data_IF_671737211250
#
_entry.id   IF_671737211250
#
_cell.length_a   1.000
_cell.length_b   1.000
_cell.length_c   1.000
_cell.angle_alpha   90.00
_cell.angle_beta   90.00
_cell.angle_gamma   90.00
#
_symmetry.space_group_name_H-M   'P 1'
#
loop_
_entity.id
_entity.type
_entity.pdbx_description
1 polymer ?
#
# COMPACT_ATOMS: atom_id res chain seq x y z
N UNK A 1 -51.20 -51.54 -31.15
CA UNK A 1 -49.87 -51.05 -31.17
C UNK A 1 -50.21 -49.56 -30.65
N UNK A 2 -49.45 -49.40 -29.28
CA UNK A 2 -49.74 -48.14 -28.96
C UNK A 2 -48.54 -47.50 -29.12
N UNK A 3 -48.82 -46.08 -29.87
CA UNK A 3 -47.40 -45.45 -30.27
C UNK A 3 -46.98 -44.52 -28.68
N UNK A 4 -45.60 -45.02 -28.11
CA UNK A 4 -45.01 -44.52 -26.89
C UNK A 4 -44.93 -42.73 -27.27
N UNK A 5 -45.36 -41.75 -26.94
CA UNK A 5 -44.97 -40.23 -26.93
C UNK A 5 -43.94 -39.58 -25.94
N UNK A 6 -42.69 -40.57 -26.97
CA UNK A 6 -41.53 -39.64 -25.53
C UNK A 6 -41.57 -38.02 -25.39
N UNK A 7 -41.34 -37.56 -24.56
CA UNK A 7 -41.82 -36.60 -24.01
C UNK A 7 -40.27 -35.67 -24.16
N UNK A 8 -40.49 -35.27 -25.61
CA UNK A 8 -39.09 -34.41 -26.18
C UNK A 8 -38.47 -33.43 -25.39
N UNK A 9 -38.93 -32.36 -24.93
CA UNK A 9 -39.05 -31.67 -23.58
C UNK A 9 -37.94 -32.30 -22.42
N UNK A 10 -38.68 -33.65 -21.82
CA UNK A 10 -37.68 -34.45 -20.80
C UNK A 10 -36.67 -34.57 -21.06
N UNK A 11 -36.28 -35.48 -22.61
CA UNK A 11 -35.18 -35.16 -22.97
C UNK A 11 -34.01 -34.25 -22.97
N UNK A 12 -34.85 -33.22 -23.51
CA UNK A 12 -33.60 -31.73 -23.35
C UNK A 12 -33.06 -31.43 -22.15
N UNK A 13 -34.31 -31.37 -21.42
CA UNK A 13 -33.84 -31.01 -19.68
C UNK A 13 -32.66 -32.20 -19.08
N UNK A 14 -32.74 -33.12 -19.61
CA UNK A 14 -31.70 -34.39 -19.28
C UNK A 14 -30.21 -33.79 -19.93
N UNK A 15 -30.40 -34.18 -21.06
CA UNK A 15 -29.19 -33.63 -22.01
C UNK A 15 -28.31 -31.94 -21.08
N UNK A 16 -29.27 -31.21 -20.93
CA UNK A 16 -28.69 -29.94 -20.25
C UNK A 16 -28.23 -29.96 -19.15
N UNK A 17 -28.79 -30.99 -18.62
CA UNK A 17 -28.10 -31.44 -16.85
C UNK A 17 -26.44 -31.83 -17.26
N UNK A 18 -26.36 -32.74 -18.41
CA UNK A 18 -25.41 -33.71 -18.27
C UNK A 18 -24.58 -33.05 -19.46
N UNK A 19 -24.03 -31.49 -19.70
CA UNK A 19 -23.44 -30.67 -20.24
C UNK A 19 -22.89 -29.61 -18.97
N UNK A 20 -22.99 -30.50 -17.90
CA UNK A 20 -22.18 -30.23 -16.62
C UNK A 20 -21.93 -28.41 -17.03
N UNK A 21 -22.01 -27.82 -16.03
CA UNK A 21 -22.13 -26.46 -14.90
C UNK A 21 -21.35 -27.35 -13.81
N UNK A 22 -20.44 -28.33 -14.09
CA UNK A 22 -19.47 -28.63 -13.15
C UNK A 22 -18.72 -27.00 -13.00
N UNK A 23 -19.13 -26.57 -12.42
CA UNK A 23 -18.46 -25.01 -11.64
C UNK A 23 -17.01 -26.03 -10.87
N UNK A 24 -16.36 -25.87 -11.48
CA UNK A 24 -14.60 -25.95 -10.97
C UNK A 24 -14.55 -25.16 -9.59
N UNK A 25 -15.29 -26.07 -8.51
CA UNK A 25 -14.77 -25.09 -7.55
C UNK A 25 -12.91 -26.11 -7.28
N UNK A 26 -12.09 -25.09 -7.62
CA UNK A 26 -10.85 -25.41 -7.83
C UNK A 26 -10.32 -24.67 -6.19
N UNK A 27 -10.35 -25.99 -5.16
CA UNK A 27 -10.13 -25.32 -4.14
C UNK A 27 -8.46 -25.48 -3.35
N UNK A 28 -8.04 -24.57 -5.08
CA UNK A 28 -6.80 -23.64 -4.47
C UNK A 28 -7.18 -22.20 -4.02
N UNK A 29 -6.91 -22.06 -2.55
CA UNK A 29 -6.51 -21.15 -2.08
C UNK A 29 -6.44 -20.22 -2.69
N UNK A 30 -6.74 -19.68 -3.53
CA UNK A 30 -6.04 -18.17 -3.96
C UNK A 30 -6.17 -17.41 -2.74
N UNK A 31 -5.09 -16.88 -1.98
CA UNK A 31 -5.12 -16.47 -1.02
C UNK A 31 -5.76 -14.87 -1.70
N UNK A 32 -7.07 -14.99 -0.63
CA UNK A 32 -7.69 -14.09 -0.59
C UNK A 32 -7.42 -12.54 -0.56
N UNK A 33 -6.68 -12.26 -2.07
CA UNK A 33 -6.04 -10.85 -2.38
C UNK A 33 -7.60 -10.20 -3.03
N UNK A 34 -7.91 -9.31 -1.67
CA UNK A 34 -9.20 -8.86 -2.19
C UNK A 34 -9.50 -8.27 -3.46
N UNK A 35 -10.52 -9.08 -4.25
CA UNK A 35 -10.25 -8.00 -5.45
C UNK A 35 -11.32 -6.73 -5.49
N UNK A 36 -10.89 -5.51 -5.48
CA UNK A 36 -10.99 -4.20 -5.51
C UNK A 36 -12.02 -3.65 -6.29
N UNK A 37 -13.18 -4.80 -6.66
CA UNK A 37 -14.15 -4.36 -7.10
C UNK A 37 -14.82 -3.61 -6.03
N UNK A 38 -15.16 -2.62 -6.10
CA UNK A 38 -15.73 -1.61 -5.02
C UNK A 38 -15.69 -1.16 -3.71
N UNK A 39 -14.12 -1.42 -3.68
CA UNK A 39 -13.96 -0.85 -2.24
C UNK A 39 -13.47 0.25 -2.56
N UNK A 40 -13.57 1.72 -1.33
CA UNK A 40 -12.70 2.67 -1.65
C UNK A 40 -11.53 2.56 -1.25
N UNK A 41 -10.60 3.37 -2.15
CA UNK A 41 -9.36 4.15 -2.18
C UNK A 41 -9.08 4.74 -1.91
N UNK A 42 -7.73 5.74 -1.36
CA UNK A 42 -7.13 6.51 -1.49
C UNK A 42 -5.72 6.13 -1.64
N UNK A 43 -5.27 7.25 -2.74
CA UNK A 43 -4.27 7.97 -3.20
C UNK A 43 -3.45 8.68 -2.03
N UNK A 44 -2.09 8.49 -2.01
CA UNK A 44 -1.03 9.40 -1.30
C UNK A 44 0.43 9.68 -1.79
N UNK A 45 1.20 10.40 -0.85
CA UNK A 45 2.30 10.07 -1.12
C UNK A 45 2.44 11.38 0.18
N UNK A 46 3.66 10.03 1.17
CA UNK A 46 4.62 11.05 2.57
C UNK A 46 5.56 11.69 1.59
N UNK A 47 6.05 12.87 2.44
CA UNK A 47 6.95 13.55 2.31
C UNK A 47 7.72 14.71 2.92
N UNK A 48 8.54 15.34 3.46
CA UNK A 48 8.97 15.94 4.10
C UNK A 48 10.61 16.31 4.44
N UNK A 49 11.46 16.70 5.44
CA UNK A 49 12.63 17.16 5.82
C UNK A 49 12.70 16.49 7.32
N UNK A 50 13.70 16.32 7.42
CA UNK A 50 14.41 15.37 8.81
C UNK A 50 15.79 16.42 9.40
N UNK A 51 15.21 16.48 10.48
CA UNK A 51 16.33 17.41 10.92
C UNK A 51 16.59 17.45 11.91
N UNK A 52 17.81 17.97 12.70
CA UNK A 52 18.16 17.55 14.97
C UNK A 52 17.47 18.82 15.17
N UNK A 53 17.88 19.42 16.30
CA UNK A 53 16.72 19.67 17.48
C UNK A 53 17.51 21.03 16.93
N UNK A 54 18.15 21.47 16.53
CA UNK A 54 18.45 22.65 16.36
C UNK A 54 18.24 23.15 14.73
N UNK A 55 17.93 22.14 14.49
CA UNK A 55 16.81 22.41 12.68
C UNK A 55 17.84 22.59 11.69
N UNK A 56 19.27 22.00 12.01
CA UNK A 56 20.10 21.12 10.80
C UNK A 56 19.65 19.81 9.92
N UNK A 57 19.67 20.04 8.81
CA UNK A 57 19.43 18.92 8.09
C UNK A 57 19.90 17.93 8.36
N UNK A 58 19.26 16.64 8.26
CA UNK A 58 19.75 15.40 8.17
C UNK A 58 19.88 14.07 7.39
N UNK A 59 21.17 14.45 6.58
CA UNK A 59 21.37 13.04 5.27
C UNK A 59 21.10 11.87 6.04
N UNK A 60 20.79 10.81 4.96
CA UNK A 60 21.14 9.33 4.90
C UNK A 60 20.19 8.78 5.98
N UNK A 61 19.14 9.71 6.61
CA UNK A 61 18.18 8.81 7.51
C UNK A 61 17.37 8.10 6.78
N UNK A 62 17.02 6.80 7.45
CA UNK A 62 16.42 5.92 6.63
C UNK A 62 14.84 6.09 7.10
N UNK A 63 14.02 6.13 5.93
CA UNK A 63 12.68 6.62 6.11
C UNK A 63 11.50 5.19 5.41
N UNK A 64 10.63 4.67 6.26
CA UNK A 64 10.20 3.60 6.17
C UNK A 64 8.91 3.56 6.27
N UNK A 65 8.29 3.55 5.53
CA UNK A 65 6.64 4.07 4.74
C UNK A 65 5.99 2.44 5.39
N UNK A 66 5.05 1.87 6.08
CA UNK A 66 4.58 0.70 5.90
C UNK A 66 2.83 1.42 6.12
N UNK A 67 2.55 0.68 4.84
CA UNK A 67 1.31 0.71 5.22
C UNK A 67 0.13 -0.30 4.77
N UNK A 68 0.14 -1.89 5.64
CA UNK A 68 0.00 -2.93 5.48
C UNK A 68 -1.68 -3.31 4.18
N UNK A 69 -2.00 -2.08 4.05
CA UNK A 69 -3.38 -1.82 3.50
C UNK A 69 -3.21 -1.63 2.19
N UNK A 70 -1.85 -1.56 1.49
CA UNK A 70 -1.00 -1.09 0.21
C UNK A 70 -1.98 -1.88 -1.31
N UNK A 71 -2.55 -1.40 -1.79
CA UNK A 71 -2.97 -1.87 -2.82
C UNK A 71 -1.88 -1.65 -4.18
N UNK A 72 -1.58 -0.44 -4.58
CA UNK A 72 -0.32 -0.61 -5.32
C UNK A 72 0.31 1.15 -5.09
N UNK A 73 1.77 0.88 -5.85
CA UNK A 73 2.65 2.04 -6.06
C UNK A 73 2.59 2.59 -7.41
N UNK A 74 3.07 3.59 -7.42
CA UNK A 74 2.85 4.49 -8.90
C UNK A 74 4.77 5.11 -8.84
N UNK A 75 4.56 4.83 -10.33
CA UNK A 75 5.82 5.70 -10.34
C UNK A 75 5.73 6.80 -10.74
N UNK A 76 6.38 7.64 -11.21
CA UNK A 76 6.49 8.99 -11.80
C UNK A 76 5.56 9.60 -12.79
N UNK A 77 5.94 8.66 -13.96
CA UNK A 77 4.65 8.39 -14.72
C UNK A 77 3.51 8.12 -14.59
N UNK A 78 2.99 7.79 -13.02
CA UNK A 78 1.85 7.34 -13.21
C UNK A 78 1.19 5.84 -13.00
N UNK A 79 2.67 5.12 -13.79
CA UNK A 79 1.79 3.61 -13.86
C UNK A 79 2.44 2.48 -12.77
N UNK A 80 1.33 1.48 -12.39
CA UNK A 80 1.37 0.60 -11.93
C UNK A 80 2.83 -0.26 -11.11
N UNK A 81 3.61 0.05 -10.36
CA UNK A 81 4.94 -0.55 -9.57
C UNK A 81 3.82 -1.44 -8.85
N UNK A 82 4.35 -2.90 -8.92
CA UNK A 82 4.18 -4.09 -7.99
C UNK A 82 5.12 -4.12 -6.74
N UNK A 83 4.02 -3.66 -5.87
CA UNK A 83 5.05 -3.99 -4.18
C UNK A 83 6.27 -4.69 -4.10
N UNK A 84 7.16 -4.25 -3.44
CA UNK A 84 7.79 -5.57 -2.97
C UNK A 84 7.27 -6.63 -2.05
N UNK A 85 7.34 -7.85 -2.58
CA UNK A 85 7.07 -8.72 -1.63
C UNK A 85 8.49 -9.72 -0.84
N UNK A 86 8.13 -10.14 0.08
CA UNK A 86 8.82 -10.77 0.84
C UNK A 86 8.30 -12.32 0.70
N UNK A 87 8.86 -13.30 -0.55
CA UNK A 87 8.91 -14.44 -0.84
C UNK A 87 8.61 -15.48 -0.14
N UNK A 88 9.04 -15.61 1.24
CA UNK A 88 9.62 -16.07 1.80
C UNK A 88 8.17 -15.99 3.05
N UNK A 89 7.81 -14.98 3.27
CA UNK A 89 6.63 -14.76 4.58
C UNK A 89 5.13 -14.61 3.49
N UNK A 90 5.48 -14.56 2.33
CA UNK A 90 4.35 -13.03 1.39
C UNK A 90 3.94 -12.26 2.04
N UNK A 91 4.57 -11.68 2.58
CA UNK A 91 4.71 -10.10 3.09
C UNK A 91 5.08 -8.99 2.24
N UNK A 92 4.23 -7.92 2.01
CA UNK A 92 4.47 -6.64 0.96
C UNK A 92 5.62 -6.17 2.17
N UNK A 93 6.59 -5.67 1.39
CA UNK A 93 7.93 -4.92 1.90
C UNK A 93 7.28 -4.02 1.95
N UNK A 94 7.99 -2.56 3.03
CA UNK A 94 7.89 -1.39 3.30
C UNK A 94 8.22 -0.52 2.22
N UNK A 95 8.02 0.76 1.88
CA UNK A 95 8.30 1.67 0.61
C UNK A 95 9.77 2.23 1.74
N UNK A 96 11.01 2.23 1.51
CA UNK A 96 12.07 2.74 2.11
C UNK A 96 12.59 3.47 1.05
N UNK A 97 13.19 4.96 1.64
CA UNK A 97 13.83 5.47 1.08
C UNK A 97 15.14 6.44 2.06
N UNK A 98 15.83 7.34 1.53
CA UNK A 98 16.73 8.42 2.15
C UNK A 98 16.40 9.49 2.26
N UNK A 99 16.84 10.31 2.94
CA UNK A 99 16.96 11.50 3.30
C UNK A 99 18.14 11.85 2.40
N UNK A 100 18.19 13.49 1.56
CA UNK A 100 19.01 13.84 0.84
C UNK A 100 20.12 14.51 1.63
N UNK A 101 20.61 15.34 1.30
CA UNK A 101 21.64 16.67 1.57
C UNK A 101 21.15 17.43 2.67
N UNK A 102 19.65 17.79 2.21
CA UNK A 102 18.81 18.56 2.55
C UNK A 102 18.21 18.20 3.74
N UNK A 103 18.23 16.91 3.77
CA UNK A 103 17.30 16.49 5.02
C UNK A 103 15.76 16.12 4.46
N UNK A 104 15.38 15.96 3.15
CA UNK A 104 14.74 15.68 2.34
C UNK A 104 14.50 14.63 2.00
N UNK A 105 12.95 13.91 2.09
CA UNK A 105 12.62 12.77 1.86
C UNK A 105 10.92 12.69 0.84
N UNK A 106 10.91 11.82 0.22
CA UNK A 106 9.81 11.86 -0.55
C UNK A 106 9.29 10.26 -1.09
N UNK A 107 7.94 9.68 -0.82
CA UNK A 107 7.84 8.16 -0.98
C UNK A 107 7.09 8.17 -2.40
N UNK A 108 7.04 7.26 -3.14
CA UNK A 108 6.59 6.64 -3.87
C UNK A 108 4.96 7.10 -3.71
N UNK A 109 4.51 7.46 -4.88
CA UNK A 109 3.06 7.92 -4.87
C UNK A 109 2.15 6.30 -4.77
N UNK A 110 1.22 6.28 -3.81
CA UNK A 110 0.43 4.98 -3.39
C UNK A 110 -0.73 5.29 -3.55
N UNK A 111 -1.51 4.48 -3.60
CA UNK A 111 -2.80 3.90 -3.63
C UNK A 111 -3.09 2.63 -2.34
N UNK A 112 -4.18 2.81 -1.21
CA UNK A 112 -4.09 2.01 -0.58
C UNK A 112 -5.57 2.24 -0.46
N UNK A 113 -6.06 0.85 0.36
CA UNK A 113 -7.38 0.96 0.85
C UNK A 113 -7.71 1.89 1.92
N UNK A 114 -6.84 2.20 3.05
CA UNK A 114 -7.12 3.29 3.85
C UNK A 114 -5.86 3.67 4.20
N UNK A 115 -5.49 4.94 5.02
CA UNK A 115 -4.21 5.58 5.66
C UNK A 115 -4.18 5.07 7.32
N UNK A 116 -5.75 4.03 8.14
CA UNK A 116 -5.84 4.57 9.22
C UNK A 116 -4.02 3.76 9.90
N UNK A 117 -3.36 2.45 9.29
CA UNK A 117 -2.50 1.61 9.28
C UNK A 117 -1.02 2.16 8.60
N UNK A 118 -1.08 3.37 8.25
CA UNK A 118 -0.15 4.29 7.91
C UNK A 118 0.49 4.70 9.34
N UNK A 119 2.03 3.93 9.16
CA UNK A 119 3.16 3.86 9.65
C UNK A 119 4.75 4.23 9.49
N UNK A 120 5.21 5.45 9.87
CA UNK A 120 6.12 6.50 9.14
C UNK A 120 7.71 6.43 9.98
N UNK A 121 8.68 5.28 9.92
CA UNK A 121 9.71 5.42 10.74
C UNK A 121 11.01 5.85 10.58
N UNK A 122 11.58 6.85 11.08
CA UNK A 122 13.20 7.31 10.90
C UNK A 122 14.10 7.35 11.45
N UNK A 123 14.96 6.18 10.88
CA UNK A 123 16.02 5.41 11.30
C UNK A 123 17.30 6.65 11.02
N UNK A 124 18.21 6.56 12.19
CA UNK A 124 19.91 6.48 12.10
C UNK A 124 20.24 5.10 11.95
N UNK A 125 20.93 5.17 10.94
CA UNK A 125 21.16 3.69 10.23
C UNK A 125 22.96 3.63 10.29
N UNK A 126 23.25 5.27 9.95
CA UNK A 126 24.60 5.28 10.25
C UNK A 126 25.79 5.83 11.28
N UNK A 127 25.02 5.43 12.52
CA UNK A 127 25.70 6.34 13.74
C UNK A 127 25.89 7.67 13.76
N UNK A 128 27.25 7.72 13.87
CA UNK A 128 28.09 8.93 14.53
C UNK A 128 28.16 9.96 13.09
N UNK A 129 28.02 9.14 11.89
CA UNK A 129 28.05 9.78 10.67
C UNK A 129 27.24 10.97 10.35
N UNK A 130 27.16 12.19 9.32
CA UNK A 130 26.41 12.73 9.03
C UNK A 130 25.53 13.74 10.09
N UNK A 131 26.29 13.74 11.06
CA UNK A 131 26.23 14.81 12.04
C UNK A 131 26.04 14.21 13.84
N UNK A 132 26.20 13.16 13.78
CA UNK A 132 25.74 12.60 15.12
C UNK A 132 24.59 11.04 15.04
N UNK A 133 24.67 10.34 15.85
CA UNK A 133 23.87 9.23 16.62
C UNK A 133 22.32 10.17 16.82
N UNK A 134 21.44 9.48 15.96
CA UNK A 134 19.78 10.09 16.72
C UNK A 134 18.60 8.35 16.50
N UNK A 135 18.06 8.67 17.70
CA UNK A 135 16.77 8.40 18.31
C UNK A 135 16.45 8.23 17.11
N UNK A 136 15.56 6.38 16.78
CA UNK A 136 14.54 6.14 15.93
C UNK A 136 13.41 6.62 16.51
N UNK A 137 12.30 7.78 15.11
CA UNK A 137 11.03 8.25 15.34
C UNK A 137 9.94 7.39 14.68
N UNK A 138 8.84 6.67 15.08
CA UNK A 138 7.60 6.88 14.65
C UNK A 138 6.56 7.70 14.43
N UNK A 139 5.71 7.93 13.70
CA UNK A 139 4.97 8.18 12.93
C UNK A 139 3.95 7.77 12.87
N UNK A 140 2.65 7.99 13.10
CA UNK A 140 1.18 7.88 12.47
C UNK A 140 0.46 8.70 11.15
N UNK A 141 -0.34 8.28 10.63
CA UNK A 141 -1.12 8.94 9.69
C UNK A 141 -1.45 11.11 10.31
N UNK A 142 -1.72 10.46 11.43
CA UNK A 142 -2.50 11.95 11.65
C UNK A 142 -1.81 13.10 12.81
N UNK A 143 -0.12 12.43 12.68
CA UNK A 143 0.77 13.30 13.19
C UNK A 143 1.67 14.25 11.91
N UNK A 144 0.95 13.77 10.52
CA UNK A 144 1.63 14.64 9.43
C UNK A 144 0.26 15.86 8.78
N UNK A 145 0.64 16.46 8.46
CA UNK A 145 -0.16 17.43 7.71
C UNK A 145 -0.58 16.81 6.47
N UNK A 146 -2.01 17.23 6.30
CA UNK A 146 -2.64 16.07 5.24
C UNK A 146 -3.13 17.72 4.42
N UNK A 147 -3.13 17.63 3.15
CA UNK A 147 -3.00 18.32 1.95
C UNK A 147 -3.93 17.12 0.91
N UNK A 148 -5.03 17.85 0.42
CA UNK A 148 -5.87 17.01 -0.61
C UNK A 148 -5.56 17.72 -1.79
N UNK A 149 -4.90 16.90 -2.80
CA UNK A 149 -4.22 17.28 -4.00
C UNK A 149 -5.16 16.93 -5.27
N UNK A 150 -5.77 15.68 -5.25
CA UNK A 150 -6.97 15.50 -5.85
C UNK A 150 -8.20 15.25 -5.05
N UNK A 151 -9.33 15.86 -5.97
CA UNK A 151 -11.09 15.15 -5.52
C UNK A 151 -11.27 14.17 -5.51
N UNK A 152 -12.32 13.34 -4.10
CA UNK A 152 -13.15 12.26 -4.65
C UNK A 152 -13.69 11.79 -5.92
N UNK A 153 -13.53 11.21 -6.92
CA UNK A 153 -14.13 10.38 -7.63
C UNK A 153 -14.37 8.70 -7.60
N UNK A 154 -15.78 8.97 -7.80
CA UNK A 154 -16.03 7.10 -8.23
C UNK A 154 -16.13 6.49 -6.63
N UNK A 155 -14.90 5.43 -6.66
CA UNK A 155 -14.68 4.58 -5.52
C UNK A 155 -13.38 5.42 -4.91
N UNK A 156 -12.88 6.42 -5.30
CA UNK A 156 -11.55 7.09 -5.11
C UNK A 156 -11.90 8.26 -3.86
N UNK A 157 -11.70 7.78 -2.72
CA UNK A 157 -11.39 9.24 -1.76
C UNK A 157 -11.08 10.33 -1.74
N UNK A 158 -9.99 10.47 -2.77
CA UNK A 158 -8.89 11.50 -3.35
C UNK A 158 -7.48 11.27 -2.74
N UNK A 159 -6.84 12.05 -3.45
CA UNK A 159 -5.54 12.05 -3.35
C UNK A 159 -5.11 12.94 -2.28
N UNK A 160 -4.26 12.67 -1.36
CA UNK A 160 -3.39 13.45 -0.54
C UNK A 160 -2.04 13.20 -0.26
N UNK A 161 -1.81 14.42 -0.31
CA UNK A 161 0.06 14.86 0.16
C UNK A 161 0.10 14.92 2.01
N UNK A 162 1.17 13.99 2.33
CA UNK A 162 1.11 13.71 4.02
C UNK A 162 2.34 14.57 4.31
N UNK A 163 2.43 15.36 4.74
CA UNK A 163 3.91 15.82 4.60
C UNK A 163 4.74 16.85 6.21
N UNK A 164 5.83 16.42 6.66
CA UNK A 164 5.99 16.67 8.08
C UNK A 164 7.64 17.17 8.24
N UNK A 165 7.99 17.90 9.03
CA UNK A 165 9.20 18.28 9.59
C UNK A 165 9.66 17.58 10.96
N UNK A 166 10.47 16.60 10.36
CA UNK A 166 10.39 15.99 11.48
C UNK A 166 11.81 16.06 12.35
N UNK A 167 12.24 15.75 14.24
CA UNK A 167 13.02 16.50 14.43
C UNK A 167 13.44 15.60 15.26
N UNK A 168 14.92 14.55 15.47
CA UNK A 168 15.15 13.37 15.67
C UNK A 168 16.56 14.01 16.70
N UNK A 169 15.94 13.35 17.81
CA UNK A 169 16.94 13.47 19.19
C UNK A 169 18.09 12.63 19.14
N UNK A 170 19.61 13.42 19.72
CA UNK A 170 20.38 12.72 19.50
C UNK A 170 20.17 11.53 20.88
N UNK A 171 20.96 10.57 20.74
CA UNK A 171 20.93 9.39 21.80
C UNK A 171 22.09 9.89 22.57
N UNK A 172 21.48 9.88 24.22
CA UNK A 172 22.02 10.42 25.18
C UNK A 172 21.98 11.79 25.73
N UNK A 173 20.96 12.52 24.60
CA UNK A 173 20.67 13.76 25.98
C UNK A 173 19.44 13.49 26.65
#
# INVERSE_FOLDING_TARGET
MEKKKWNVKALLSGALALLGFAGCIDDNEVPDVPVLYGSPSVGYRVMGTVTDEEGKPLKDIQVVMDNPRIVTYLDEEGQNIRPKIDTINMKILPDTIYTDEKGQFSGLSTIAASLDKLSVEFRDIDGEANGGDFNSQQLAENDFEKKQVQDADGWSTGEFELSKTVKLKRKGE
#
